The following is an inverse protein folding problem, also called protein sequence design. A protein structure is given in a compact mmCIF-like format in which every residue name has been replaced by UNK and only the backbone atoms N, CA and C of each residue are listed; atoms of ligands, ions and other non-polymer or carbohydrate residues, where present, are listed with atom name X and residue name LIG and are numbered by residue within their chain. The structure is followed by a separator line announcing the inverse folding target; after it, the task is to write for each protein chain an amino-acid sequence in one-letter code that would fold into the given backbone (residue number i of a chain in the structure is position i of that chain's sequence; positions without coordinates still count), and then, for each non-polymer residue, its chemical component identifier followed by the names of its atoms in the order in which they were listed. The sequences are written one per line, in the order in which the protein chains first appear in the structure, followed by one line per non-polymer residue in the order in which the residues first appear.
data_IF_094194102333
#
_entry.id   IF_094194102333
#
_cell.length_a   1.000
_cell.length_b   1.000
_cell.length_c   1.000
_cell.angle_alpha   90.00
_cell.angle_beta   90.00
_cell.angle_gamma   90.00
#
_symmetry.space_group_name_H-M   'P 1'
#
loop_
_entity.id
_entity.type
_entity.pdbx_description
1 polymer ?
#
# COMPACT_ATOMS: atom_id res chain seq x y z
N UNK A 1 -2.39 -5.57 -2.97
CA UNK A 1 -1.46 -5.46 -2.72
C UNK A 1 -0.22 -6.08 -2.33
N UNK A 2 -1.35 -7.31 -2.35
CA UNK A 2 -0.56 -8.77 -2.73
C UNK A 2 0.18 -9.01 -3.88
N UNK A 3 -0.62 -8.48 -5.04
CA UNK A 3 0.16 -8.71 -6.59
C UNK A 3 1.35 -7.91 -6.34
N UNK A 4 1.23 -6.88 -5.91
CA UNK A 4 2.63 -5.75 -5.59
C UNK A 4 3.31 -6.13 -4.72
N UNK A 5 3.30 -6.59 -3.80
CA UNK A 5 4.36 -7.09 -3.06
C UNK A 5 5.09 -8.55 -3.90
N UNK A 6 4.32 -9.48 -4.66
CA UNK A 6 4.55 -10.23 -5.57
C UNK A 6 5.97 -9.75 -6.25
N UNK A 7 5.32 -8.06 -7.24
CA UNK A 7 6.13 -8.02 -7.80
C UNK A 7 7.47 -6.95 -7.32
N UNK A 8 6.99 -6.37 -6.49
CA UNK A 8 8.28 -5.94 -5.75
C UNK A 8 9.87 -6.80 -5.45
N UNK A 9 9.10 -8.07 -4.75
CA UNK A 9 10.18 -9.26 -4.24
C UNK A 9 10.74 -10.20 -5.72
N UNK A 10 9.63 -10.62 -6.84
CA UNK A 10 10.30 -11.17 -7.98
C UNK A 10 10.85 -10.07 -8.56
N UNK A 11 11.03 -8.89 -8.68
CA UNK A 11 12.22 -7.77 -9.22
C UNK A 11 13.48 -7.44 -8.51
N UNK A 12 13.41 -8.04 -6.88
CA UNK A 12 14.39 -7.88 -6.28
C UNK A 12 15.38 -8.94 -6.62
N UNK A 13 15.08 -10.23 -7.15
CA UNK A 13 15.82 -11.01 -7.53
C UNK A 13 16.36 -10.96 -9.24
N UNK A 14 16.51 -9.95 -9.44
CA UNK A 14 16.29 -9.61 -10.98
C UNK A 14 17.96 -8.64 -11.15
N UNK A 15 18.54 -8.98 -11.82
CA UNK A 15 20.02 -7.97 -12.21
C UNK A 15 19.56 -6.69 -12.45
N UNK A 16 18.59 -5.89 -11.85
CA UNK A 16 18.14 -4.90 -12.36
C UNK A 16 18.35 -2.99 -11.49
N UNK A 17 20.10 -3.67 -11.58
CA UNK A 17 20.03 -2.29 -10.61
C UNK A 17 19.93 -1.05 -10.62
N UNK A 18 19.72 -0.29 -9.54
CA UNK A 18 19.21 1.11 -10.27
C UNK A 18 17.93 1.57 -10.81
N UNK A 19 17.35 0.35 -11.41
CA UNK A 19 16.15 0.42 -12.16
C UNK A 19 14.75 -0.15 -11.51
N UNK A 20 15.19 -0.69 -10.34
CA UNK A 20 14.50 -2.20 -9.74
C UNK A 20 13.46 -1.77 -9.25
N UNK A 21 12.82 -0.42 -8.53
CA UNK A 21 12.09 0.41 -8.08
C UNK A 21 10.90 0.76 -9.14
N UNK A 22 11.61 1.38 -10.43
CA UNK A 22 10.53 1.41 -11.39
C UNK A 22 10.09 0.30 -12.22
N UNK A 23 10.84 -0.77 -12.23
CA UNK A 23 10.32 -2.06 -12.98
C UNK A 23 9.44 -2.55 -11.82
N UNK A 24 9.50 -2.86 -10.48
CA UNK A 24 8.72 -3.42 -9.96
C UNK A 24 6.87 -2.56 -10.12
N UNK A 25 7.12 -1.11 -9.90
CA UNK A 25 6.41 -0.05 -10.52
C UNK A 25 5.52 -0.66 -11.62
N UNK A 26 6.29 -0.63 -12.75
CA UNK A 26 5.72 -0.97 -13.92
C UNK A 26 5.25 -2.31 -13.97
N UNK A 27 5.77 -3.17 -13.30
CA UNK A 27 5.59 -4.89 -13.31
C UNK A 27 4.25 -5.19 -12.64
N UNK A 28 4.10 -3.97 -11.56
CA UNK A 28 2.58 -3.95 -10.68
C UNK A 28 1.55 -3.43 -11.64
N UNK A 29 1.60 -2.66 -12.54
CA UNK A 29 0.89 -2.22 -13.36
C UNK A 29 0.03 -3.09 -14.21
N UNK A 30 0.51 -4.14 -14.70
CA UNK A 30 -0.30 -4.80 -16.07
C UNK A 30 -1.13 -5.99 -15.20
N UNK A 31 -0.13 -6.72 -13.26
CA UNK A 31 -0.73 -7.44 -12.05
C UNK A 31 -1.93 -6.68 -11.84
N UNK A 32 -2.15 -5.48 -12.16
CA UNK A 32 -3.30 -4.68 -11.46
C UNK A 32 -2.80 -4.27 -9.90
N UNK A 33 -1.61 -4.97 -9.67
CA UNK A 33 -1.25 -4.51 -8.29
C UNK A 33 -0.58 -3.15 -7.45
N UNK A 34 -0.70 -3.41 -6.13
CA UNK A 34 -0.79 -1.96 -5.41
C UNK A 34 0.78 -1.35 -5.84
N UNK A 35 0.84 -0.09 -6.48
CA UNK A 35 2.30 0.00 -6.76
C UNK A 35 3.22 0.54 -5.83
N UNK A 36 2.91 0.87 -4.46
CA UNK A 36 3.20 1.75 -3.60
C UNK A 36 3.60 -0.08 -2.90
N UNK A 37 3.42 -0.87 -2.41
CA UNK A 37 3.16 -2.14 -2.09
C UNK A 37 4.69 -2.82 -3.09
N UNK A 38 4.68 -2.62 -4.43
CA UNK A 38 5.34 -3.30 -4.82
C UNK A 38 7.00 -2.23 -4.91
N UNK A 39 7.07 -1.04 -4.65
CA UNK A 39 8.06 -0.57 -3.68
C UNK A 39 8.76 -0.89 -2.89
N UNK A 40 7.80 -1.04 -1.64
CA UNK A 40 7.64 -1.46 -0.54
C UNK A 40 8.92 -2.98 -0.67
N UNK A 41 8.27 -3.72 -1.38
CA UNK A 41 8.67 -5.45 -1.75
C UNK A 41 9.84 -5.47 -2.37
N UNK A 42 10.21 -4.19 -3.14
CA UNK A 42 12.10 -4.25 -3.32
C UNK A 42 12.96 -4.26 -2.21
N UNK A 43 12.45 -3.63 -0.89
CA UNK A 43 13.03 -3.55 0.05
C UNK A 43 14.00 -4.99 0.78
N UNK A 44 13.16 -6.18 -0.01
CA UNK A 44 14.00 -7.29 0.27
C UNK A 44 15.22 -7.70 -0.13
N UNK A 45 15.42 -6.53 -1.53
CA UNK A 45 16.50 -6.53 -2.17
C UNK A 45 17.43 -5.80 -1.44
N UNK A 46 17.61 -5.37 -0.59
CA UNK A 46 18.35 -4.62 0.64
C UNK A 46 20.10 -5.37 0.44
N UNK A 47 21.36 -4.63 0.80
CA UNK A 47 22.78 -4.61 0.64
C UNK A 47 22.79 -6.06 1.76
N UNK A 48 21.59 -6.02 2.65
CA UNK A 48 22.26 -7.12 3.41
C UNK A 48 21.82 -8.86 2.92
N UNK A 49 20.17 -9.08 2.00
CA UNK A 49 20.14 -10.32 1.49
C UNK A 49 20.86 -10.15 0.32
N UNK A 50 21.14 -8.87 -0.51
CA UNK A 50 21.56 -9.13 -1.62
C UNK A 50 22.74 -10.25 -2.30
N UNK A 51 23.97 -10.76 -1.40
CA UNK A 51 24.62 -11.43 -1.59
C UNK A 51 23.94 -12.79 -1.84
N UNK A 52 23.14 -13.03 -0.63
CA UNK A 52 22.41 -14.35 -1.05
C UNK A 52 21.82 -14.54 -1.64
N UNK A 53 20.86 -13.77 -2.38
CA UNK A 53 20.18 -13.36 -3.47
C UNK A 53 20.44 -13.51 -4.46
N UNK A 54 21.71 -13.19 -4.87
CA UNK A 54 22.73 -13.25 -5.58
C UNK A 54 23.67 -14.57 -6.20
N UNK A 55 24.10 -14.98 -4.96
CA UNK A 55 23.94 -16.25 -4.75
C UNK A 55 23.12 -17.59 -5.63
N UNK A 56 21.96 -17.10 -5.31
CA UNK A 56 20.59 -18.27 -5.23
C UNK A 56 20.54 -18.18 -6.84
N UNK A 57 20.44 -16.97 -7.42
CA UNK A 57 19.84 -17.02 -9.00
C UNK A 57 20.94 -17.29 -9.48
N UNK A 58 22.32 -17.03 -9.47
CA UNK A 58 23.66 -17.49 -10.65
C UNK A 58 23.47 -18.64 -10.02
N UNK A 59 22.99 -19.34 -8.89
CA UNK A 59 23.12 -20.66 -8.96
C UNK A 59 22.16 -21.90 -9.54
N UNK A 60 21.24 -20.84 -9.63
CA UNK A 60 20.07 -21.96 -10.03
C UNK A 60 20.11 -21.43 -11.61
N UNK A 61 20.64 -20.04 -12.06
CA UNK A 61 20.87 -20.07 -13.49
C UNK A 61 21.88 -20.49 -14.23
N UNK A 62 23.06 -21.56 -13.73
CA UNK A 62 23.99 -22.19 -13.99
C UNK A 62 23.30 -23.43 -14.29
N UNK A 63 22.69 -23.62 -12.83
CA UNK A 63 22.36 -25.08 -12.78
C UNK A 63 21.02 -25.24 -14.23
N UNK A 64 20.63 -24.50 -14.58
CA UNK A 64 19.63 -24.41 -15.85
C UNK A 64 20.27 -24.51 -17.22
N UNK A 65 21.23 -23.87 -17.31
CA UNK A 65 22.42 -23.66 -18.57
C UNK A 65 23.06 -24.74 -18.75
N UNK A 66 23.42 -25.53 -17.54
CA UNK A 66 24.21 -26.94 -17.79
C UNK A 66 25.51 -26.60 -17.82
N UNK A 67 25.83 -25.48 -16.90
CA UNK A 67 27.19 -24.89 -16.48
C UNK A 67 27.63 -25.26 -14.97
N UNK A 68 28.98 -26.22 -15.09
CA UNK A 68 29.38 -25.66 -13.90
C UNK A 68 30.48 -24.97 -13.06
N UNK A 69 29.64 -23.66 -13.24
CA UNK A 69 29.99 -22.57 -12.63
C UNK A 69 30.27 -21.93 -11.68
N UNK A 70 30.68 -22.41 -10.55
CA UNK A 70 30.54 -21.58 -9.09
C UNK A 70 31.54 -21.10 -8.83
N UNK A 71 31.47 -19.84 -9.18
CA UNK A 71 31.79 -18.53 -9.67
C UNK A 71 31.71 -17.93 -8.19
N UNK A 72 33.08 -17.85 -6.83
CA UNK A 72 33.46 -17.31 -5.87
C UNK A 72 32.41 -15.97 -5.82
N UNK A 73 32.15 -15.48 -4.73
CA UNK A 73 31.30 -14.02 -4.78
C UNK A 73 32.29 -12.78 -5.04
N UNK A 74 33.86 -12.92 -4.99
CA UNK A 74 34.96 -12.06 -5.56
C UNK A 74 35.07 -11.67 -6.69
N UNK A 75 34.66 -12.87 -7.89
CA UNK A 75 35.00 -13.26 -9.20
C UNK A 75 33.67 -12.43 -9.53
N UNK A 76 32.55 -12.05 -8.98
CA UNK A 76 30.91 -11.24 -9.52
C UNK A 76 31.28 -9.82 -9.44
N UNK A 77 31.87 -9.77 -8.09
CA UNK A 77 32.19 -8.26 -7.56
C UNK A 77 33.13 -7.58 -8.73
N UNK A 78 34.10 -8.50 -9.08
CA UNK A 78 35.27 -7.97 -10.11
C UNK A 78 34.81 -7.63 -11.78
N UNK A 79 33.87 -9.01 -11.79
CA UNK A 79 33.12 -8.81 -13.39
C UNK A 79 32.20 -7.52 -13.24
N UNK A 80 31.35 -7.44 -12.63
CA UNK A 80 30.51 -5.69 -12.45
C UNK A 80 31.41 -5.25 -12.68
N UNK A 81 32.92 -4.91 -11.79
CA UNK A 81 33.44 -3.79 -11.65
C UNK A 81 34.46 -3.60 -12.78
N UNK A 82 34.45 -4.54 -14.05
CA UNK A 82 35.09 -4.69 -14.88
C UNK A 82 34.16 -4.14 -16.15
N UNK A 83 33.16 -5.02 -15.85
CA UNK A 83 31.67 -4.00 -17.30
C UNK A 83 31.60 -2.73 -17.24
N UNK A 84 31.48 -2.40 -15.54
CA UNK A 84 31.27 -1.34 -15.40
C UNK A 84 32.38 0.18 -15.71
N UNK A 85 33.59 -0.81 -15.89
CA UNK A 85 34.46 -0.05 -16.18
C UNK A 85 34.82 0.41 -17.14
N UNK A 86 34.51 -0.80 -18.15
CA UNK A 86 34.03 -0.79 -19.69
C UNK A 86 32.92 -0.07 -20.23
N UNK A 87 32.27 -0.11 -19.54
CA UNK A 87 30.95 1.04 -19.99
C UNK A 87 31.64 2.39 -19.84
N UNK A 88 32.02 2.86 -19.43
CA UNK A 88 32.77 4.02 -18.40
C UNK A 88 33.44 4.33 -19.53
N UNK A 89 34.77 4.03 -19.51
CA UNK A 89 35.52 4.47 -20.66
C UNK A 89 34.72 3.85 -22.39
N UNK A 90 34.01 3.39 -22.56
CA UNK A 90 33.36 3.62 -23.68
C UNK A 90 32.65 4.59 -23.93
N UNK A 91 31.88 4.83 -23.06
CA UNK A 91 30.86 6.30 -22.94
C UNK A 91 32.07 7.15 -23.07
N UNK A 92 33.42 7.40 -22.52
CA UNK A 92 34.39 8.80 -22.65
C UNK A 92 34.62 8.76 -24.28
N UNK A 93 35.07 7.50 -24.71
CA UNK A 93 35.46 7.09 -26.18
C UNK A 93 34.63 7.73 -27.30
N UNK A 94 33.22 7.72 -26.89
CA UNK A 94 31.77 8.07 -28.09
C UNK A 94 32.05 9.44 -27.57
N UNK A 95 31.97 10.33 -26.57
CA UNK A 95 31.91 11.80 -26.07
C UNK A 95 33.30 12.07 -26.70
N UNK A 96 34.17 11.76 -26.76
CA UNK A 96 36.06 12.24 -26.85
C UNK A 96 36.41 11.66 -27.75
N UNK A 97 36.07 10.95 -29.07
CA UNK A 97 36.58 10.15 -30.23
C UNK A 97 37.49 9.14 -29.63
N UNK A 98 37.43 7.76 -29.38
CA UNK A 98 38.25 7.34 -29.09
C UNK A 98 37.60 5.60 -29.60
N UNK A 99 38.90 4.91 -29.41
CA UNK A 99 37.89 3.25 -29.96
C UNK A 99 37.50 2.64 -28.37
N UNK A 100 36.17 2.12 -28.82
CA UNK A 100 35.33 1.49 -28.06
C UNK A 100 35.64 -0.56 -28.15
N UNK A 101 35.78 -0.83 -26.71
CA UNK A 101 35.83 -2.56 -26.97
C UNK A 101 35.04 -2.59 -26.02
N UNK A 102 34.57 -3.71 -26.41
CA UNK A 102 32.78 -4.59 -26.02
C UNK A 102 32.98 -6.09 -25.35
N UNK A 103 34.72 -6.17 -25.05
CA UNK A 103 34.78 -7.33 -24.86
C UNK A 103 34.54 -8.44 -23.18
N UNK A 104 34.84 -7.39 -22.46
CA UNK A 104 34.36 -7.50 -21.24
C UNK A 104 32.94 -7.61 -20.72
N UNK A 105 32.25 -6.35 -21.45
CA UNK A 105 30.84 -6.16 -20.92
C UNK A 105 30.06 -7.68 -21.81
N UNK A 106 30.55 -8.14 -23.32
CA UNK A 106 30.12 -9.00 -23.83
C UNK A 106 29.86 -10.38 -22.76
N UNK A 107 31.27 -10.16 -22.30
CA UNK A 107 31.98 -11.90 -21.36
C UNK A 107 30.64 -11.74 -20.00
N UNK A 108 30.79 -10.74 -19.21
CA UNK A 108 29.92 -10.13 -18.25
C UNK A 108 28.22 -10.45 -18.44
N UNK A 109 28.13 -10.09 -20.00
CA UNK A 109 26.46 -10.30 -20.22
C UNK A 109 26.16 -12.34 -20.33
N UNK A 110 27.09 -12.76 -20.66
CA UNK A 110 26.71 -14.43 -21.02
C UNK A 110 27.07 -14.53 -19.72
N UNK A 111 28.57 -14.74 -18.70
CA UNK A 111 28.82 -15.60 -17.89
C UNK A 111 28.18 -15.19 -16.77
N UNK A 112 27.69 -13.95 -16.20
CA UNK A 112 27.08 -13.64 -14.91
C UNK A 112 25.63 -12.95 -15.10
N UNK A 113 24.90 -11.86 -16.47
CA UNK A 113 24.01 -11.96 -16.38
C UNK A 113 23.40 -12.43 -16.71
N UNK A 114 23.74 -13.28 -18.29
CA UNK A 114 22.18 -13.69 -18.98
C UNK A 114 21.66 -15.12 -18.09
N UNK A 115 23.08 -16.06 -16.83
CA UNK A 115 22.64 -16.80 -16.05
C UNK A 115 21.75 -15.70 -14.86
N UNK A 116 22.61 -15.11 -14.29
CA UNK A 116 21.55 -14.15 -13.14
C UNK A 116 20.35 -14.31 -13.24
N UNK A 117 19.98 -13.85 -14.58
CA UNK A 117 18.65 -13.09 -15.19
C UNK A 117 17.71 -14.75 -15.46
N UNK A 118 17.97 -15.70 -15.83
CA UNK A 118 17.16 -16.60 -15.69
C UNK A 118 16.93 -17.48 -14.64
N UNK A 119 18.23 -17.46 -13.64
CA UNK A 119 17.70 -18.04 -12.25
C UNK A 119 17.02 -16.90 -11.08
N UNK A 120 17.41 -15.84 -11.88
CA UNK A 120 16.72 -14.78 -10.76
C UNK A 120 15.24 -14.84 -11.47
N UNK A 121 14.84 -14.89 -12.45
CA UNK A 121 13.85 -15.22 -12.83
C UNK A 121 12.53 -16.05 -12.27
N UNK A 122 13.84 -17.75 -12.00
CA UNK A 122 12.98 -18.51 -11.15
C UNK A 122 12.68 -18.34 -10.02
N UNK A 123 14.01 -18.22 -9.68
CA UNK A 123 14.18 -18.22 -7.49
C UNK A 123 13.22 -16.84 -7.23
N UNK A 124 13.09 -15.85 -8.04
CA UNK A 124 12.50 -14.47 -8.00
C UNK A 124 10.64 -14.95 -8.10
N UNK A 125 10.59 -15.41 -8.94
CA UNK A 125 9.22 -16.57 -9.18
C UNK A 125 8.72 -16.74 -8.15
N UNK A 126 9.05 -18.37 -7.43
CA UNK A 126 9.38 -18.92 -6.72
C UNK A 126 9.36 -17.87 -5.02
N UNK A 127 10.16 -17.00 -4.65
CA UNK A 127 10.01 -16.51 -3.36
C UNK A 127 8.68 -15.49 -3.56
N UNK A 128 8.19 -14.88 -5.04
CA UNK A 128 7.17 -13.75 -5.12
C UNK A 128 5.83 -14.44 -5.11
N UNK A 129 5.53 -15.85 -5.25
CA UNK A 129 4.80 -16.81 -4.89
C UNK A 129 4.25 -16.94 -3.64
N UNK A 130 5.52 -17.55 -2.99
CA UNK A 130 5.43 -17.54 -1.68
C UNK A 130 5.28 -15.88 -0.85
N UNK A 131 5.75 -15.00 -1.05
CA UNK A 131 5.04 -13.99 -0.13
C UNK A 131 3.63 -13.16 -0.97
N UNK A 132 3.19 -13.66 -2.04
CA UNK A 132 1.39 -13.29 -1.92
C UNK A 132 0.70 -13.98 -1.12
N UNK A 133 0.92 -15.40 -1.09
CA UNK A 133 0.60 -16.35 -0.23
C UNK A 133 0.23 -15.68 0.92
N UNK A 134 1.64 -15.71 1.41
CA UNK A 134 2.06 -15.18 2.84
C UNK A 134 1.62 -13.46 2.99
N UNK A 135 1.14 -12.78 2.60
CA UNK A 135 0.81 -11.21 2.37
C UNK A 135 -1.00 -11.45 2.51
N UNK A 136 -1.43 -12.54 2.08
CA UNK A 136 -2.64 -12.89 2.04
C UNK A 136 -3.31 -12.82 3.32
N UNK A 137 -3.13 -13.49 4.58
CA UNK A 137 -3.42 -13.57 5.73
C UNK A 137 -3.36 -11.93 6.25
N UNK A 138 -2.36 -11.46 6.19
CA UNK A 138 -2.19 -10.61 6.91
C UNK A 138 -2.49 -9.41 6.43
N UNK A 139 -2.43 -8.82 4.98
CA UNK A 139 -3.78 -8.26 4.51
C UNK A 139 -5.34 -8.07 5.04
N UNK A 140 -5.97 -9.54 5.10
CA UNK A 140 -7.44 -10.03 4.84
C UNK A 140 -7.76 -9.56 6.55
N UNK A 141 -6.35 -10.09 7.61
CA UNK A 141 -6.50 -9.67 8.92
C UNK A 141 -6.82 -8.15 9.00
N UNK A 142 -5.65 -7.10 8.46
CA UNK A 142 -6.19 -6.08 8.94
C UNK A 142 -7.28 -5.47 8.03
N UNK A 143 -7.69 -5.64 6.96
CA UNK A 143 -9.02 -5.34 6.79
C UNK A 143 -9.85 -5.32 7.53
N UNK A 144 -10.20 -6.43 7.83
CA UNK A 144 -10.88 -7.22 9.05
C UNK A 144 -11.33 -6.16 10.18
N UNK A 145 -9.82 -5.86 11.08
CA UNK A 145 -9.85 -5.13 11.71
C UNK A 145 -10.28 -3.72 11.47
N UNK A 146 -9.82 -3.18 10.59
CA UNK A 146 -10.02 -2.06 10.24
C UNK A 146 -11.87 -1.45 10.19
N UNK A 147 -12.28 -2.26 9.37
CA UNK A 147 -13.84 -2.50 9.07
C UNK A 147 -14.48 -2.50 10.62
N UNK A 148 -14.35 -3.22 11.05
CA UNK A 148 -14.70 -3.32 12.59
C UNK A 148 -14.64 -2.13 13.50
N UNK A 149 -13.43 -1.33 13.37
CA UNK A 149 -13.21 0.07 13.83
C UNK A 149 -14.01 0.72 13.46
N UNK A 150 -14.14 0.79 11.95
CA UNK A 150 -14.86 1.85 11.52
C UNK A 150 -16.20 1.66 11.92
N UNK A 151 -16.95 0.10 11.76
CA UNK A 151 -18.21 0.44 12.09
C UNK A 151 -18.72 0.89 13.74
N UNK A 152 -18.35 0.29 14.43
CA UNK A 152 -17.49 0.63 15.94
C UNK A 152 -18.13 2.38 16.19
N UNK A 153 -17.04 2.90 15.25
CA UNK A 153 -17.07 4.43 14.84
C UNK A 153 -19.07 4.80 15.01
N UNK A 154 -19.42 4.55 13.62
CA UNK A 154 -20.35 4.77 13.13
C UNK A 154 -21.41 3.92 13.90
N UNK A 155 -21.61 3.32 14.41
CA UNK A 155 -23.04 3.20 15.44
C UNK A 155 -22.22 3.54 16.76
N UNK A 156 -21.46 4.03 17.43
CA UNK A 156 -21.14 5.52 18.49
C UNK A 156 -22.08 6.46 17.89
N UNK A 157 -21.43 6.72 17.02
CA UNK A 157 -22.06 8.26 15.81
C UNK A 157 -23.27 8.34 16.32
N UNK A 158 -24.33 6.88 15.78
CA UNK A 158 -25.18 6.79 15.42
C UNK A 158 -26.33 6.86 16.62
N UNK A 159 -25.56 6.49 17.79
CA UNK A 159 -26.33 6.22 19.21
C UNK A 159 -26.09 7.68 19.61
N UNK A 160 -25.15 8.27 19.33
CA UNK A 160 -25.15 9.71 20.34
C UNK A 160 -26.28 10.58 19.50
N UNK A 161 -26.25 10.55 18.39
CA UNK A 161 -27.57 11.23 17.83
C UNK A 161 -28.43 11.03 17.96
N UNK A 162 -28.98 9.63 17.99
CA UNK A 162 -30.30 9.22 18.83
C UNK A 162 -30.44 9.62 20.13
N UNK A 163 -29.68 9.86 20.84
CA UNK A 163 -29.50 10.14 22.23
C UNK A 163 -29.90 11.63 22.08
N UNK A 164 -29.12 12.56 21.33
CA UNK A 164 -29.22 14.11 20.94
C UNK A 164 -30.85 14.40 21.07
N UNK A 165 -31.30 13.72 19.63
CA UNK A 165 -32.55 13.95 19.35
C UNK A 165 -34.21 13.41 20.39
N UNK A 166 -33.61 12.40 21.05
CA UNK A 166 -34.62 12.50 21.93
C UNK A 166 -34.47 13.02 23.42
N UNK A 167 -33.48 13.67 23.52
CA UNK A 167 -33.13 14.16 24.18
C UNK A 167 -33.93 16.08 24.38
N UNK A 168 -33.78 16.53 22.34
CA UNK A 168 -34.46 17.47 22.44
C UNK A 168 -35.79 17.21 22.25
N UNK A 169 -36.32 16.01 21.72
CA UNK A 169 -37.91 15.86 21.96
C UNK A 169 -38.41 15.72 23.43
N UNK A 170 -37.63 15.58 24.29
CA UNK A 170 -37.68 15.53 25.92
C UNK A 170 -38.23 16.80 26.49
N UNK A 171 -37.14 17.36 26.04
CA UNK A 171 -37.17 19.02 26.49
C UNK A 171 -38.23 19.73 25.52
N UNK A 172 -38.37 19.90 24.44
CA UNK A 172 -39.53 20.34 23.87
C UNK A 172 -40.68 20.03 24.41
N UNK A 173 -41.35 18.65 25.05
CA UNK A 173 -42.47 18.47 25.74
C UNK A 173 -42.41 19.04 26.48
N UNK A 174 -41.54 19.05 27.41
CA UNK A 174 -41.57 19.51 28.91
C UNK A 174 -41.60 21.25 28.94
N UNK A 175 -41.51 21.82 28.15
CA UNK A 175 -41.67 23.18 27.51
C UNK A 175 -43.35 23.38 26.76
N UNK A 176 -43.81 22.76 26.12
CA UNK A 176 -44.66 22.53 25.68
C UNK A 176 -46.43 22.25 26.67
N UNK A 177 -45.64 21.22 27.95
CA UNK A 177 -46.55 21.16 29.12
C UNK A 177 -46.55 22.24 30.29
N UNK A 178 -45.11 23.16 30.01
CA UNK A 178 -45.12 24.60 31.37
C UNK A 178 -45.85 25.42 30.33
N UNK A 179 -46.18 25.48 29.05
CA UNK A 179 -46.22 27.05 28.72
C UNK A 179 -48.35 26.37 28.92
N UNK A 180 -48.74 25.22 28.91
CA UNK A 180 -49.88 24.72 28.85
C UNK A 180 -50.35 24.94 30.51
N UNK A 181 -49.62 24.94 31.31
CA UNK A 181 -49.76 25.22 32.94
C UNK A 181 -49.88 26.17 33.01
N UNK A 182 -49.14 27.10 32.28
CA UNK A 182 -48.96 28.81 32.77
C UNK A 182 -50.29 29.28 32.24
N UNK A 183 -51.38 29.06 31.53
CA UNK A 183 -52.54 29.63 30.62
C UNK A 183 -53.61 29.79 32.38
N UNK A 184 -53.44 30.73 33.19
CA UNK A 184 -54.56 30.79 34.16
C UNK A 184 -55.70 31.26 33.77
N UNK A 185 -57.00 30.27 33.87
CA UNK A 185 -58.53 31.10 33.94
C UNK A 185 -58.24 32.56 34.00
N UNK A 186 -58.52 33.50 33.08
CA UNK A 186 -58.55 34.84 32.44
C UNK A 186 -59.96 34.66 31.76
N UNK A 187 -61.13 33.96 32.12
CA UNK A 187 -62.40 33.88 31.14
C UNK A 187 -63.52 33.25 32.20
N UNK A 188 -63.60 34.05 33.75
CA UNK A 188 -64.93 33.62 34.39
C UNK A 188 -65.36 34.74 35.27
N UNK A 189 -64.70 36.14 35.41
CA UNK A 189 -65.53 37.27 35.80
C UNK A 189 -66.11 38.45 34.87
N UNK A 190 -66.30 38.28 34.70
CA UNK A 190 -67.08 39.63 33.67
C UNK A 190 -68.77 39.46 32.93
N UNK A 191 -69.44 38.47 33.55
CA UNK A 191 -70.88 38.93 33.31
C UNK A 191 -71.71 38.06 34.65
N UNK A 192 -71.69 39.37 35.72
CA UNK A 192 -72.98 39.43 36.38
C UNK A 192 -72.35 40.75 37.46
N UNK A 193 -72.97 41.88 36.77
CA UNK A 193 -73.47 42.65 37.42
C UNK A 193 -74.40 43.78 35.68
N UNK A 194 -75.73 43.73 35.75
CA UNK A 194 -76.73 45.09 35.06
C UNK A 194 -77.61 44.36 34.79
N UNK A 195 -78.79 44.56 35.73
CA UNK A 195 -79.94 44.30 35.35
C UNK A 195 -80.82 44.14 37.06
N UNK A 196 -80.82 46.31 36.90
CA UNK A 196 -82.09 46.83 38.07
C UNK A 196 -82.98 47.45 37.31
N UNK A 197 -84.00 47.62 36.88
CA UNK A 197 -85.42 48.13 36.72
C UNK A 197 -86.05 48.40 37.65
N UNK A 198 -85.38 50.12 38.02
CA UNK A 198 -86.35 51.18 38.66
C UNK A 198 -86.96 51.59 38.26
N UNK A 199 -88.34 51.50 38.66
CA UNK A 199 -89.99 51.83 38.49
C UNK A 199 -89.79 53.07 38.64
N UNK A 200 -90.99 53.38 38.19
CA UNK A 200 -91.65 55.22 37.28
C UNK A 200 -92.06 55.98 38.36
N UNK A 201 -92.14 57.54 37.90
CA UNK A 201 -92.96 58.63 38.68
C UNK A 201 -93.30 59.12 37.44
#
# INVERSE_FOLDING_TARGET
VARGVFAGIFVSFLPLFGIHMLSAALLALPLRGNVLAAIFGTLVGNPLTFPAIAWMALETGYLVMGGDYSAPMSTLIDSFGAATGQLWDNGKALIFGGSTHWGELARFWREVFLPYMIGGTITGGLAGIASYYLSLPVIVGYQKLRVAKTREGVERGLAERAAALAGAEAAARADADRTDTASPTAGHAATEQADDPGKPG
#
